data_IF_386982176265
#
_entry.id   IF_386982176265
#
_cell.length_a   1.000
_cell.length_b   1.000
_cell.length_c   1.000
_cell.angle_alpha   90.00
_cell.angle_beta   90.00
_cell.angle_gamma   90.00
#
_symmetry.space_group_name_H-M   'P 1'
#
loop_
_entity.id
_entity.type
_entity.pdbx_description
1 polymer ?
#
# COMPACT_ATOMS: atom_id res chain seq x y z
N UNK A 1 -82.89 -3.70 -10.25
CA UNK A 1 -82.41 -3.66 -11.40
C UNK A 1 -81.75 -4.57 -12.29
N UNK A 2 -82.33 -5.26 -12.51
CA UNK A 2 -83.20 -5.35 -13.68
C UNK A 2 -82.28 -4.92 -15.41
N UNK A 3 -81.40 -6.30 -15.96
CA UNK A 3 -81.01 -6.44 -17.27
C UNK A 3 -81.25 -7.79 -17.36
N UNK A 4 -81.98 -8.17 -18.17
CA UNK A 4 -82.61 -9.60 -18.65
C UNK A 4 -81.57 -9.39 -20.48
N UNK A 5 -81.44 -10.62 -21.13
CA UNK A 5 -81.87 -10.98 -22.39
C UNK A 5 -80.74 -11.04 -23.36
N UNK A 6 -80.27 -11.83 -24.23
CA UNK A 6 -80.67 -12.78 -24.53
C UNK A 6 -79.72 -13.60 -25.40
N UNK A 7 -79.97 -15.02 -25.48
CA UNK A 7 -79.85 -15.89 -26.81
C UNK A 7 -79.06 -15.19 -28.27
N UNK A 8 -78.22 -15.82 -28.65
CA UNK A 8 -78.82 -16.95 -30.16
C UNK A 8 -77.53 -17.38 -30.68
N UNK A 9 -77.55 -18.75 -30.82
CA UNK A 9 -76.62 -19.85 -31.38
C UNK A 9 -77.51 -19.68 -33.01
N UNK A 10 -76.21 -19.81 -33.77
CA UNK A 10 -77.15 -19.79 -35.17
C UNK A 10 -75.79 -20.60 -35.99
N UNK A 11 -76.03 -22.12 -36.21
CA UNK A 11 -75.38 -23.35 -36.84
C UNK A 11 -75.52 -22.72 -38.10
N UNK A 12 -73.97 -23.16 -38.64
CA UNK A 12 -74.02 -24.41 -40.15
C UNK A 12 -72.94 -25.43 -40.15
N UNK A 13 -73.73 -26.45 -39.87
CA UNK A 13 -74.13 -27.23 -41.01
C UNK A 13 -72.56 -28.17 -41.17
N UNK A 14 -72.64 -29.59 -40.91
CA UNK A 14 -71.73 -30.41 -41.28
C UNK A 14 -72.08 -31.21 -42.70
N UNK A 15 -71.09 -30.72 -43.85
CA UNK A 15 -70.88 -31.70 -44.95
C UNK A 15 -69.88 -31.95 -45.28
N UNK A 16 -69.96 -33.63 -44.77
CA UNK A 16 -70.23 -34.85 -45.40
C UNK A 16 -68.63 -35.12 -46.45
N UNK A 17 -67.96 -35.87 -46.55
CA UNK A 17 -67.28 -37.09 -47.55
C UNK A 17 -65.71 -36.67 -47.32
N UNK A 18 -65.35 -37.88 -47.19
CA UNK A 18 -64.41 -38.82 -47.38
C UNK A 18 -62.91 -38.56 -48.21
N UNK A 19 -62.08 -38.52 -48.21
CA UNK A 19 -61.03 -39.78 -48.60
C UNK A 19 -59.95 -40.32 -47.54
N UNK A 20 -59.16 -41.20 -47.49
CA UNK A 20 -58.81 -41.83 -47.01
C UNK A 20 -57.43 -42.20 -47.49
N UNK A 21 -56.51 -41.27 -47.77
CA UNK A 21 -54.96 -41.68 -48.00
C UNK A 21 -53.69 -41.10 -47.06
N UNK A 22 -53.36 -42.20 -46.22
CA UNK A 22 -51.92 -42.60 -45.42
C UNK A 22 -50.83 -41.56 -46.01
N UNK A 23 -49.76 -41.20 -44.76
CA UNK A 23 -48.29 -41.40 -45.18
C UNK A 23 -47.76 -40.51 -43.82
N UNK A 24 -47.64 -40.81 -43.04
CA UNK A 24 -46.26 -40.88 -41.99
C UNK A 24 -46.01 -38.96 -41.71
N UNK A 25 -46.01 -38.97 -40.36
CA UNK A 25 -45.54 -37.60 -39.53
C UNK A 25 -44.29 -37.40 -40.00
N UNK A 26 -44.40 -36.33 -41.40
CA UNK A 26 -42.52 -35.88 -41.27
C UNK A 26 -41.94 -35.30 -40.31
N UNK A 27 -40.97 -35.68 -39.89
CA UNK A 27 -40.04 -35.48 -38.44
C UNK A 27 -39.78 -33.57 -38.70
N UNK A 28 -40.59 -33.00 -37.65
CA UNK A 28 -39.76 -31.54 -37.10
C UNK A 28 -38.59 -32.20 -36.74
N UNK A 29 -37.70 -31.98 -37.43
CA UNK A 29 -35.91 -31.82 -37.14
C UNK A 29 -35.77 -31.04 -36.05
N UNK A 30 -35.68 -30.96 -34.65
CA UNK A 30 -35.35 -30.30 -33.91
C UNK A 30 -33.77 -30.32 -34.02
N UNK A 31 -32.90 -28.55 -34.75
CA UNK A 31 -32.52 -28.32 -35.29
C UNK A 31 -31.08 -28.53 -34.00
N UNK A 32 -30.67 -29.49 -33.68
CA UNK A 32 -29.74 -29.87 -32.80
C UNK A 32 -28.34 -28.66 -32.80
N UNK A 33 -28.48 -27.71 -31.83
CA UNK A 33 -27.61 -26.38 -32.17
C UNK A 33 -25.96 -27.42 -31.76
N UNK A 34 -25.71 -27.46 -32.66
CA UNK A 34 -24.14 -27.95 -32.51
C UNK A 34 -23.45 -26.73 -31.38
N UNK A 35 -23.29 -27.40 -30.20
CA UNK A 35 -22.26 -26.41 -29.42
C UNK A 35 -21.15 -26.74 -29.99
N UNK A 36 -19.80 -26.32 -30.83
CA UNK A 36 -18.92 -26.67 -31.23
C UNK A 36 -18.41 -26.12 -29.62
N UNK A 37 -17.54 -27.07 -28.89
CA UNK A 37 -16.41 -26.83 -28.19
C UNK A 37 -15.49 -26.15 -28.15
N UNK A 38 -14.89 -25.47 -27.50
CA UNK A 38 -13.82 -24.80 -27.72
C UNK A 38 -12.53 -26.33 -28.35
N UNK A 39 -11.38 -26.21 -28.63
CA UNK A 39 -10.58 -26.51 -29.40
C UNK A 39 -9.36 -26.46 -28.10
N UNK A 40 -8.85 -27.24 -28.24
CA UNK A 40 -7.76 -27.76 -27.37
C UNK A 40 -6.27 -26.84 -27.79
N UNK A 41 -6.38 -26.93 -29.38
CA UNK A 41 -5.38 -25.51 -30.00
C UNK A 41 -6.17 -24.21 -29.75
N UNK A 42 -7.22 -23.96 -29.47
CA UNK A 42 -7.28 -22.56 -29.73
C UNK A 42 -7.47 -22.12 -27.65
N UNK A 43 -7.52 -23.27 -27.01
CA UNK A 43 -7.07 -22.78 -25.66
C UNK A 43 -5.18 -22.44 -25.42
N UNK A 44 -4.52 -23.09 -26.06
CA UNK A 44 -3.19 -22.90 -26.24
C UNK A 44 -2.85 -21.75 -26.46
N UNK A 45 -3.07 -21.50 -28.29
CA UNK A 45 -3.22 -19.76 -28.25
C UNK A 45 -3.87 -18.66 -27.53
N UNK A 46 -4.93 -19.04 -26.74
CA UNK A 46 -5.00 -17.84 -25.55
C UNK A 46 -3.81 -18.16 -24.39
N UNK A 47 -3.67 -19.40 -23.96
CA UNK A 47 -2.64 -19.49 -23.05
C UNK A 47 -1.32 -18.61 -23.18
N UNK A 48 -0.98 -18.54 -24.75
CA UNK A 48 0.18 -17.95 -24.96
C UNK A 48 -0.08 -16.85 -25.16
N UNK A 49 -1.09 -16.07 -25.79
CA UNK A 49 -1.08 -14.95 -25.46
C UNK A 49 -1.23 -13.83 -24.13
N UNK A 50 -1.81 -15.00 -23.26
CA UNK A 50 -1.83 -14.66 -21.36
C UNK A 50 -0.37 -14.36 -21.03
N UNK A 51 0.19 -15.27 -21.11
CA UNK A 51 1.79 -15.50 -21.21
C UNK A 51 2.44 -14.18 -21.20
N UNK A 52 2.31 -14.05 -22.34
CA UNK A 52 3.32 -12.85 -23.05
C UNK A 52 2.68 -11.37 -22.27
N UNK A 53 1.34 -10.94 -22.20
CA UNK A 53 0.73 -10.37 -21.50
C UNK A 53 1.38 -9.84 -20.25
N UNK A 54 1.31 -11.31 -19.38
CA UNK A 54 1.63 -11.13 -18.05
C UNK A 54 3.07 -10.84 -17.94
N UNK A 55 4.18 -11.54 -19.10
CA UNK A 55 5.52 -11.20 -18.61
C UNK A 55 5.37 -10.06 -18.80
N UNK A 56 4.74 -8.92 -19.57
CA UNK A 56 5.04 -6.90 -19.74
C UNK A 56 4.35 -6.61 -18.62
N UNK A 57 3.70 -7.07 -18.19
CA UNK A 57 2.41 -6.62 -16.65
C UNK A 57 3.32 -6.55 -15.33
N UNK A 58 3.89 -7.93 -15.20
CA UNK A 58 4.52 -8.34 -13.71
C UNK A 58 5.87 -7.08 -13.51
N UNK A 59 6.69 -6.79 -14.52
CA UNK A 59 7.61 -5.94 -13.83
C UNK A 59 7.47 -4.54 -13.12
N UNK A 60 6.10 -4.20 -14.63
CA UNK A 60 5.43 -2.55 -13.73
C UNK A 60 4.44 -2.68 -12.98
N UNK A 61 3.66 -3.51 -12.11
CA UNK A 61 2.90 -3.85 -11.22
C UNK A 61 4.09 -3.91 -10.08
N UNK A 62 5.15 -4.52 -10.21
CA UNK A 62 6.39 -4.67 -8.71
C UNK A 62 7.12 -2.82 -8.76
N UNK A 63 7.29 -2.21 -9.69
CA UNK A 63 7.46 -0.75 -9.65
C UNK A 63 6.76 -0.11 -9.02
N UNK A 64 5.49 0.28 -9.15
CA UNK A 64 4.29 0.54 -8.83
C UNK A 64 3.89 0.22 -7.39
N UNK A 65 4.32 -1.09 -6.65
CA UNK A 65 4.60 -1.14 -5.42
C UNK A 65 5.73 -0.47 -4.88
N UNK A 66 6.78 -0.69 -5.45
CA UNK A 66 7.75 -0.35 -5.21
C UNK A 66 7.62 1.64 -4.76
N UNK A 67 7.16 2.05 -5.93
CA UNK A 67 6.61 3.88 -5.61
C UNK A 67 5.83 4.01 -4.41
N UNK A 68 4.62 3.52 -4.33
CA UNK A 68 3.53 3.05 -3.21
C UNK A 68 4.18 3.07 -1.88
N UNK A 69 5.67 2.55 -1.28
CA UNK A 69 6.00 2.32 -0.50
C UNK A 69 6.78 3.54 -0.10
N UNK A 70 7.53 4.13 -1.79
CA UNK A 70 8.13 5.20 -0.68
C UNK A 70 7.42 6.36 -1.22
N UNK A 71 6.35 6.51 -1.32
CA UNK A 71 5.36 7.58 -0.70
C UNK A 71 4.47 7.43 0.30
N UNK A 72 4.51 6.51 1.04
CA UNK A 72 3.89 5.86 2.00
C UNK A 72 5.10 6.53 2.92
N UNK A 73 6.57 6.21 3.00
CA UNK A 73 7.84 6.27 4.17
C UNK A 73 7.96 7.97 3.89
N UNK A 74 7.62 8.85 2.38
CA UNK A 74 7.71 10.08 3.09
C UNK A 74 6.74 10.58 3.44
N UNK A 75 5.50 10.34 3.14
CA UNK A 75 4.47 10.65 4.02
C UNK A 75 4.52 10.66 5.40
N UNK A 76 4.96 9.39 5.89
CA UNK A 76 5.27 9.30 7.63
C UNK A 76 6.39 10.32 7.88
N UNK A 77 7.37 10.06 7.42
CA UNK A 77 8.22 11.13 7.51
C UNK A 77 8.21 12.58 7.72
N UNK A 78 6.95 13.00 7.09
CA UNK A 78 6.86 14.42 7.07
C UNK A 78 5.33 14.92 8.13
N UNK A 79 4.75 13.41 8.36
CA UNK A 79 3.70 13.67 9.50
C UNK A 79 4.77 13.54 10.66
N UNK A 80 6.11 12.78 10.82
CA UNK A 80 7.02 12.86 11.86
C UNK A 80 7.50 13.87 12.25
N UNK A 81 7.56 15.19 11.27
CA UNK A 81 8.32 16.30 10.92
C UNK A 81 7.52 17.29 12.08
N UNK A 82 6.54 17.39 11.69
CA UNK A 82 5.05 17.95 11.84
C UNK A 82 4.98 17.94 13.52
N UNK A 83 5.27 16.16 13.86
CA UNK A 83 5.14 16.22 14.96
C UNK A 83 6.07 16.25 16.19
N UNK A 84 7.18 16.12 15.46
CA UNK A 84 8.53 16.26 16.72
C UNK A 84 8.54 17.89 16.70
N UNK A 85 8.41 19.16 15.78
CA UNK A 85 8.18 20.09 16.28
C UNK A 85 7.04 20.71 17.18
N UNK A 86 6.01 20.27 17.14
CA UNK A 86 4.54 20.40 17.46
C UNK A 86 5.03 20.08 19.10
N UNK A 87 6.02 18.54 19.32
CA UNK A 87 6.20 18.35 20.58
C UNK A 87 7.46 18.99 21.38
N UNK A 88 8.36 19.93 20.62
CA UNK A 88 9.17 20.59 20.51
C UNK A 88 8.85 21.87 21.47
N UNK A 89 7.90 22.54 20.41
CA UNK A 89 7.04 23.36 21.01
C UNK A 89 6.11 23.90 22.45
N UNK A 90 5.86 22.66 22.45
CA UNK A 90 5.02 22.36 23.88
C UNK A 90 5.03 21.88 25.09
N UNK A 91 6.87 21.23 25.31
CA UNK A 91 7.49 20.81 26.15
C UNK A 91 8.93 21.16 26.27
N UNK A 92 9.16 22.01 25.34
CA UNK A 92 10.59 22.58 25.41
C UNK A 92 11.66 21.39 24.96
N UNK A 93 11.43 20.25 24.85
CA UNK A 93 11.94 18.83 24.55
C UNK A 93 12.21 17.97 23.40
N UNK A 94 12.98 17.18 23.08
CA UNK A 94 12.88 16.44 21.80
C UNK A 94 12.41 14.89 22.26
N UNK A 95 11.89 14.80 21.16
CA UNK A 95 11.38 12.93 21.47
C UNK A 95 12.37 12.07 21.18
N UNK A 96 12.27 11.64 22.32
CA UNK A 96 12.98 9.70 22.58
C UNK A 96 12.16 8.78 22.30
N UNK A 97 12.94 7.63 21.67
CA UNK A 97 11.98 6.45 22.13
C UNK A 97 12.10 5.66 23.93
N UNK A 98 11.05 5.20 23.93
CA UNK A 98 10.45 4.52 25.46
C UNK A 98 10.38 3.04 25.12
N UNK A 99 11.61 2.81 26.10
CA UNK A 99 11.02 1.14 26.50
C UNK A 99 9.95 0.72 27.57
N UNK A 100 9.00 0.66 26.69
CA UNK A 100 7.84 -0.02 27.75
C UNK A 100 8.03 -1.40 28.25
N UNK A 101 8.15 -1.12 29.44
CA UNK A 101 8.11 -2.81 30.07
C UNK A 101 7.08 -3.65 29.72
N UNK A 102 5.90 -3.60 28.56
CA UNK A 102 4.43 -4.15 28.38
C UNK A 102 4.86 -4.96 27.14
N UNK A 103 5.54 -6.55 27.01
CA UNK A 103 5.66 -6.97 26.14
C UNK A 103 4.63 -7.52 25.11
N UNK A 104 3.17 -7.09 25.06
CA UNK A 104 2.19 -6.66 24.24
C UNK A 104 2.32 -5.70 23.29
N UNK A 105 3.24 -4.46 24.00
CA UNK A 105 3.44 -3.57 23.31
C UNK A 105 4.40 -3.71 22.25
N UNK A 106 4.79 -3.57 20.89
CA UNK A 106 5.69 -3.40 20.00
C UNK A 106 6.60 -2.16 21.18
N UNK A 107 8.11 -3.02 21.19
CA UNK A 107 9.30 -2.11 22.02
C UNK A 107 10.06 -0.46 21.69
N UNK A 108 8.79 -0.19 21.01
CA UNK A 108 9.63 0.73 19.85
C UNK A 108 8.20 2.25 20.20
N UNK A 109 7.69 2.16 21.16
CA UNK A 109 7.04 3.70 21.70
C UNK A 109 8.06 5.03 21.54
N UNK A 110 7.31 5.92 20.97
CA UNK A 110 8.17 7.19 21.30
C UNK A 110 6.83 8.02 21.98
N UNK A 111 7.74 9.06 22.66
CA UNK A 111 6.95 10.45 23.31
C UNK A 111 6.01 11.11 22.23
N UNK A 112 6.01 11.10 21.14
CA UNK A 112 5.22 11.58 20.28
C UNK A 112 3.62 10.46 20.32
N UNK A 113 3.70 9.32 20.95
CA UNK A 113 2.47 8.48 20.61
C UNK A 113 1.88 8.76 22.58
N UNK A 114 2.75 8.41 23.55
CA UNK A 114 2.26 8.54 24.82
C UNK A 114 3.08 9.42 25.49
N UNK A 115 2.32 10.10 26.84
CA UNK A 115 2.79 10.76 27.75
C UNK A 115 3.84 10.11 28.72
N UNK A 116 5.34 9.84 28.08
CA UNK A 116 6.08 9.28 29.19
C UNK A 116 7.92 9.68 28.97
N UNK A 117 8.30 10.06 30.19
CA UNK A 117 9.50 10.65 29.92
C UNK A 117 10.71 9.75 30.23
N UNK A 118 10.15 8.82 30.73
CA UNK A 118 11.27 7.77 31.30
C UNK A 118 10.25 5.97 31.15
N UNK A 119 11.00 4.66 31.13
CA UNK A 119 10.65 3.32 31.46
C UNK A 119 9.78 3.21 32.47
N UNK A 120 9.61 4.37 33.66
CA UNK A 120 8.90 4.10 34.59
C UNK A 120 7.84 5.04 34.13
N UNK A 121 7.03 5.61 33.36
CA UNK A 121 5.98 6.23 32.91
C UNK A 121 5.54 7.33 33.61
N UNK A 122 6.69 8.38 34.27
CA UNK A 122 6.70 9.65 34.41
C UNK A 122 5.88 10.84 33.55
N UNK A 123 4.93 11.40 33.51
CA UNK A 123 4.66 12.22 32.72
C UNK A 123 5.29 13.60 32.34
N UNK A 124 5.49 13.88 31.27
CA UNK A 124 5.98 15.07 30.78
C UNK A 124 5.38 16.40 30.83
N UNK A 125 5.71 17.47 31.40
CA UNK A 125 5.59 18.55 31.66
C UNK A 125 4.93 19.41 30.37
N UNK A 126 4.05 19.88 29.78
CA UNK A 126 3.45 20.32 28.80
C UNK A 126 3.03 19.45 27.86
N UNK A 127 2.90 18.35 27.83
CA UNK A 127 2.29 17.25 26.95
C UNK A 127 0.95 17.98 26.45
N UNK A 128 0.64 17.71 25.35
CA UNK A 128 -1.01 18.08 25.19
C UNK A 128 -1.58 17.33 24.33
N UNK A 129 -0.68 16.30 24.26
CA UNK A 129 -1.74 15.10 23.59
C UNK A 129 -0.89 14.15 22.68
N UNK A 130 -0.91 12.82 21.96
CA UNK A 130 -0.37 12.03 21.15
C UNK A 130 -0.17 13.13 19.91
N UNK A 131 1.05 13.34 19.32
CA UNK A 131 1.48 14.34 18.26
C UNK A 131 0.92 13.19 16.85
N UNK A 132 1.01 12.22 17.03
CA UNK A 132 0.58 11.06 16.01
C UNK A 132 -0.29 9.79 16.63
N UNK A 133 -1.25 9.77 15.47
CA UNK A 133 -2.04 8.91 15.53
C UNK A 133 -1.98 7.50 16.15
N UNK A 134 -0.90 6.81 15.46
CA UNK A 134 -0.39 5.82 15.50
C UNK A 134 1.08 5.45 15.12
N UNK A 135 1.98 4.55 15.77
CA UNK A 135 3.24 4.25 15.35
C UNK A 135 3.23 3.89 13.60
N UNK A 136 3.86 4.57 12.83
CA UNK A 136 4.36 4.31 11.34
C UNK A 136 4.54 2.69 11.28
N UNK A 137 4.53 2.51 10.27
CA UNK A 137 4.56 0.73 9.97
C UNK A 137 5.33 0.82 8.87
N UNK A 138 6.60 -0.02 8.90
CA UNK A 138 7.81 -0.25 7.75
C UNK A 138 7.17 -0.41 6.16
N UNK A 139 6.78 0.22 5.19
CA UNK A 139 6.09 -0.31 4.09
C UNK A 139 7.20 -0.74 3.53
N UNK A 140 8.88 -1.08 3.73
CA UNK A 140 9.36 -2.26 2.85
C UNK A 140 9.49 -3.51 3.24
N UNK A 141 8.80 -4.07 4.45
CA UNK A 141 8.71 -5.37 4.61
C UNK A 141 8.00 -5.51 6.12
N UNK A 142 7.52 -7.24 6.04
CA UNK A 142 7.25 -7.74 7.43
C UNK A 142 7.66 -7.90 8.43
N UNK A 143 7.55 -7.31 9.48
CA UNK A 143 8.17 -7.16 10.74
C UNK A 143 9.27 -6.71 10.51
N UNK A 144 9.85 -5.82 9.64
CA UNK A 144 10.67 -4.78 9.33
C UNK A 144 11.06 -3.84 10.48
N UNK A 145 12.43 -3.51 10.81
CA UNK A 145 12.96 -2.63 12.36
C UNK A 145 12.39 -0.90 11.08
N UNK A 146 11.54 -0.28 12.17
CA UNK A 146 11.57 0.97 11.87
C UNK A 146 11.78 2.13 13.49
N UNK A 147 12.25 3.21 13.05
CA UNK A 147 12.08 3.82 14.69
C UNK A 147 12.54 5.33 14.71
N UNK A 148 12.24 6.24 15.57
CA UNK A 148 12.50 7.73 15.74
C UNK A 148 13.81 7.76 16.72
N UNK A 149 14.61 8.36 16.38
CA UNK A 149 15.83 8.34 17.67
C UNK A 149 16.52 9.70 17.91
N UNK A 150 16.66 10.12 19.11
CA UNK A 150 17.59 11.22 18.99
C UNK A 150 19.11 10.41 19.25
N UNK A 151 19.59 10.99 18.23
CA UNK A 151 21.00 10.18 18.07
C UNK A 151 22.29 11.19 18.24
N UNK A 152 23.45 10.78 19.34
CA UNK A 152 24.51 11.64 19.36
C UNK A 152 25.27 11.29 18.19
N UNK A 153 25.12 9.49 17.65
CA UNK A 153 26.37 8.81 17.16
C UNK A 153 26.60 9.83 15.80
N UNK A 154 27.86 10.22 15.19
CA UNK A 154 28.46 10.75 14.46
C UNK A 154 27.99 10.04 13.02
N UNK A 155 27.34 8.33 13.08
CA UNK A 155 27.63 7.71 12.22
C UNK A 155 26.08 7.79 11.62
N UNK A 156 25.22 8.54 12.28
CA UNK A 156 23.48 8.80 12.16
C UNK A 156 23.17 10.23 11.96
N UNK A 157 23.90 11.02 12.35
CA UNK A 157 23.69 12.68 11.84
C UNK A 157 24.15 12.55 10.50
N UNK A 158 23.26 13.62 10.07
CA UNK A 158 22.85 14.17 8.33
C UNK A 158 24.17 15.45 8.75
N UNK A 159 24.33 15.28 6.95
CA UNK A 159 25.23 16.20 6.67
C UNK A 159 24.11 17.41 5.76
N UNK A 160 23.60 18.83 6.11
CA UNK A 160 22.59 19.03 6.15
C UNK A 160 23.10 20.30 4.81
N UNK A 161 23.81 21.07 5.25
CA UNK A 161 24.99 22.13 4.33
C UNK A 161 25.84 21.06 3.14
N UNK A 162 25.67 19.82 3.24
CA UNK A 162 26.80 18.60 2.13
C UNK A 162 28.74 19.25 2.03
N UNK A 163 28.81 19.50 3.28
CA UNK A 163 30.23 19.75 2.98
C UNK A 163 30.86 18.83 3.58
N UNK A 164 30.32 17.36 3.65
CA UNK A 164 30.89 16.33 4.06
C UNK A 164 31.53 16.04 5.81
N UNK A 165 31.02 16.62 6.47
CA UNK A 165 30.69 16.50 8.04
C UNK A 165 29.30 16.29 8.19
N UNK A 166 28.83 16.21 9.72
CA UNK A 166 28.11 15.80 10.64
C UNK A 166 27.50 16.85 10.93
N UNK A 167 26.72 17.96 10.44
CA UNK A 167 25.72 18.74 11.19
C UNK A 167 25.01 19.03 12.93
N UNK A 168 25.70 18.41 13.54
CA UNK A 168 25.45 17.71 15.25
C UNK A 168 24.55 16.84 15.43
N UNK A 169 23.65 17.43 16.49
CA UNK A 169 22.56 16.37 16.82
C UNK A 169 21.34 16.37 15.96
N UNK A 170 20.77 15.15 15.28
CA UNK A 170 19.18 15.27 15.32
C UNK A 170 18.40 14.19 15.98
N UNK A 171 17.17 14.13 15.39
CA UNK A 171 15.97 13.46 15.42
C UNK A 171 16.06 12.36 13.83
N UNK A 172 16.21 11.29 14.16
CA UNK A 172 16.05 10.72 13.02
C UNK A 172 15.13 9.82 13.31
N UNK A 173 14.70 9.51 11.84
CA UNK A 173 14.04 8.55 11.71
C UNK A 173 14.27 7.33 10.61
N UNK A 174 14.04 5.90 10.95
CA UNK A 174 14.75 4.90 10.50
C UNK A 174 13.93 3.88 9.82
N UNK A 175 14.32 3.12 8.83
CA UNK A 175 13.80 1.88 8.33
C UNK A 175 14.75 1.13 7.89
N UNK A 176 14.49 -0.50 7.79
CA UNK A 176 15.42 -1.33 7.63
C UNK A 176 14.96 -2.15 6.52
N UNK A 177 15.85 -2.79 5.81
CA UNK A 177 15.00 -3.65 4.33
C UNK A 177 15.16 -3.03 3.03
N UNK A 178 15.62 -1.67 2.86
CA UNK A 178 15.71 -0.47 2.04
C UNK A 178 16.56 -0.96 0.96
N UNK A 179 16.04 -1.26 -0.54
CA UNK A 179 17.25 -1.80 -1.72
C UNK A 179 17.85 -0.11 -1.94
N UNK A 180 18.69 -0.25 -2.68
CA UNK A 180 19.78 0.83 -3.23
C UNK A 180 18.90 1.82 -3.75
N UNK A 181 18.22 1.04 -4.85
CA UNK A 181 17.29 2.34 -6.07
C UNK A 181 15.97 3.01 -5.30
N UNK A 182 15.34 2.29 -3.96
CA UNK A 182 14.54 2.72 -3.28
C UNK A 182 15.12 3.82 -2.60
N UNK A 183 16.38 3.72 -1.84
CA UNK A 183 16.75 4.51 -1.03
C UNK A 183 17.40 5.53 -1.98
N UNK A 184 17.72 5.74 -3.19
CA UNK A 184 18.02 6.55 -3.70
C UNK A 184 17.02 7.58 -4.24
N UNK A 185 16.04 6.86 -4.87
CA UNK A 185 14.19 7.73 -5.07
C UNK A 185 13.89 8.72 -3.81
N UNK A 186 14.34 7.79 -2.42
CA UNK A 186 13.69 8.65 -0.96
C UNK A 186 14.67 9.62 -0.97
N UNK A 187 15.78 9.53 -1.05
CA UNK A 187 17.29 10.88 -0.86
C UNK A 187 16.90 12.14 -1.83
N UNK A 188 16.32 11.72 -3.04
CA UNK A 188 15.76 12.66 -4.25
C UNK A 188 14.96 13.59 -4.26
N UNK A 189 13.92 12.93 -3.42
CA UNK A 189 12.38 13.80 -2.61
C UNK A 189 12.81 14.15 -1.92
N UNK A 190 14.21 14.02 -0.91
CA UNK A 190 14.37 15.46 0.59
C UNK A 190 15.28 16.38 0.25
N UNK A 191 16.36 15.64 -0.88
CA UNK A 191 17.68 16.40 -1.11
C UNK A 191 17.40 17.17 -2.56
N UNK A 192 16.97 16.80 -3.32
CA UNK A 192 16.93 17.54 -4.62
C UNK A 192 17.90 16.90 -5.28
N UNK A 193 19.31 15.98 -5.22
CA UNK A 193 20.47 16.08 -5.75
C UNK A 193 20.53 15.00 -7.02
N UNK A 194 19.66 14.52 -7.39
CA UNK A 194 19.41 14.06 -8.57
C UNK A 194 20.20 12.52 -8.93
N UNK A 195 20.38 11.70 -7.58
CA UNK A 195 21.33 10.78 -7.72
C UNK A 195 22.81 11.09 -7.92
N UNK A 196 22.95 11.97 -7.15
CA UNK A 196 24.89 12.37 -6.82
C UNK A 196 25.47 10.71 -6.47
N UNK A 197 26.36 11.15 -6.75
CA UNK A 197 27.50 9.49 -6.42
C UNK A 197 27.31 9.61 -5.16
N UNK A 198 27.34 10.93 -4.16
CA UNK A 198 27.68 10.71 -2.41
C UNK A 198 26.40 10.52 -1.95
N UNK A 199 24.94 11.27 -2.81
CA UNK A 199 23.39 10.86 -1.87
C UNK A 199 23.83 9.92 -0.68
N UNK A 200 24.49 9.07 -0.71
CA UNK A 200 24.13 8.38 0.69
C UNK A 200 25.00 8.92 1.78
N UNK A 201 26.11 9.62 1.50
CA UNK A 201 26.99 10.17 2.73
C UNK A 201 26.31 11.90 3.23
N UNK A 202 25.65 12.51 1.75
CA UNK A 202 25.68 14.14 1.97
C UNK A 202 23.59 14.22 2.45
N UNK A 203 23.62 15.17 2.36
CA UNK A 203 22.00 15.29 2.75
C UNK A 203 21.94 15.31 3.89
N UNK A 204 19.76 15.35 3.95
CA UNK A 204 18.83 14.60 4.91
C UNK A 204 18.53 13.41 5.17
N UNK A 205 19.39 12.37 3.94
CA UNK A 205 19.38 11.07 4.15
C UNK A 205 20.36 10.66 4.09
N UNK A 206 20.37 9.40 4.99
CA UNK A 206 21.79 8.51 5.17
C UNK A 206 21.70 6.90 4.66
N UNK A 207 22.25 6.50 3.96
CA UNK A 207 22.40 5.07 3.59
C UNK A 207 23.00 4.20 4.16
N UNK A 208 23.22 3.41 5.14
CA UNK A 208 23.92 2.72 5.92
C UNK A 208 23.58 1.37 5.27
N UNK A 209 24.71 0.38 4.94
CA UNK A 209 25.21 -0.95 3.93
C UNK A 209 26.15 -1.48 5.19
N UNK A 210 25.09 -2.81 6.16
CA UNK A 210 25.65 -3.47 6.88
C UNK A 210 25.68 -4.68 6.17
N UNK A 211 26.79 -5.70 6.78
CA UNK A 211 26.40 -7.05 6.07
C UNK A 211 25.58 -7.85 6.54
N UNK A 212 24.51 -7.43 7.14
CA UNK A 212 23.07 -7.86 7.24
C UNK A 212 21.82 -6.99 7.47
N UNK A 213 21.84 -5.85 6.87
CA UNK A 213 20.83 -4.97 7.29
C UNK A 213 21.00 -3.83 6.52
N UNK A 214 19.82 -3.51 5.66
CA UNK A 214 19.99 -2.36 4.34
C UNK A 214 19.36 -1.35 5.11
N UNK A 215 20.23 -0.40 5.59
CA UNK A 215 18.94 0.76 6.76
C UNK A 215 19.21 2.08 6.00
N UNK A 216 18.25 2.94 5.41
CA UNK A 216 17.84 4.32 5.35
C UNK A 216 17.79 5.10 6.89
N UNK A 217 17.78 6.46 6.83
CA UNK A 217 17.84 7.01 8.02
C UNK A 217 17.30 8.76 7.19
N UNK A 218 16.84 9.15 7.74
CA UNK A 218 16.26 10.47 7.47
C UNK A 218 16.79 11.47 8.60
N UNK A 219 16.85 12.81 8.45
CA UNK A 219 16.71 13.93 9.26
C UNK A 219 15.58 14.48 9.71
N UNK A 220 15.22 14.64 10.76
CA UNK A 220 13.44 15.32 10.78
C UNK A 220 14.11 16.95 11.41
N UNK A 221 14.89 16.76 12.32
CA UNK A 221 14.97 18.34 13.14
C UNK A 221 16.44 18.35 13.46
N UNK A 222 17.28 19.45 14.13
CA UNK A 222 18.60 19.59 14.45
C UNK A 222 18.14 19.76 16.00
N UNK A 223 19.03 19.62 16.97
CA UNK A 223 19.10 19.59 17.87
C UNK A 223 20.27 20.57 18.53
#
# INVERSE_FOLDING_TARGET
MSYKESDRASRWRAGDGFDVDNYTWSLTMSALRKQAGFTLVEMIGVMAVIAILASVAAPRIMESIEDAKVSTFVQQVKVLEGAVAKYNANTGLWPTMITTSDPSTNPHHHQLLINASNSAGDDIAGWQGPYVAKEPTNPFGKNSYQALYNTTDTNWTCDVDGDGTADGRFIVYRADNVTDKVAEKISDIFDGDGGSADWKTKGRVKRYQGTSASIIAVCLARI
#
